data_IF_030699078727
#
_entry.id   IF_030699078727
#
_cell.length_a   1.000
_cell.length_b   1.000
_cell.length_c   1.000
_cell.angle_alpha   90.00
_cell.angle_beta   90.00
_cell.angle_gamma   90.00
#
_symmetry.space_group_name_H-M   'P 1'
#
loop_
_entity.id
_entity.type
_entity.pdbx_description
1 polymer ?
#
# COMPACT_ATOMS: atom_id res chain seq x y z
N UNK A 1 25.90 12.57 6.22
CA UNK A 1 25.39 11.50 6.39
C UNK A 1 24.57 11.17 6.00
N UNK A 2 24.28 10.45 4.54
CA UNK A 2 23.75 9.70 3.83
C UNK A 2 22.97 8.11 4.17
N UNK A 3 21.49 8.23 4.50
CA UNK A 3 20.88 7.37 4.74
C UNK A 3 20.35 6.42 3.55
N UNK A 4 20.46 4.82 3.44
CA UNK A 4 20.46 4.34 2.11
C UNK A 4 18.77 3.55 2.47
N UNK A 5 17.75 3.70 1.76
CA UNK A 5 16.35 2.97 1.99
C UNK A 5 16.21 2.43 1.19
N UNK A 6 15.97 1.00 0.97
CA UNK A 6 14.76 0.62 -0.25
C UNK A 6 13.62 0.28 -0.31
N UNK A 7 13.22 0.68 -1.50
CA UNK A 7 11.76 0.91 -2.10
C UNK A 7 11.65 -0.63 -2.84
N UNK A 8 10.29 -1.01 -3.12
CA UNK A 8 9.99 -1.98 -3.52
C UNK A 8 8.75 -1.67 -4.68
N UNK A 9 9.26 -1.53 -6.06
CA UNK A 9 8.43 -1.16 -7.14
C UNK A 9 8.27 -2.59 -8.14
N UNK A 10 7.07 -2.42 -8.86
CA UNK A 10 6.77 -3.43 -9.70
C UNK A 10 7.21 -2.80 -11.36
N UNK A 11 7.49 -1.93 -11.53
CA UNK A 11 7.50 -0.77 -12.87
C UNK A 11 8.20 0.70 -12.68
N UNK A 12 8.84 0.81 -13.54
CA UNK A 12 8.97 2.76 -14.29
C UNK A 12 7.39 3.66 -13.93
N UNK A 13 6.41 2.63 -14.11
CA UNK A 13 5.30 3.26 -13.46
C UNK A 13 5.15 3.86 -12.07
N UNK A 14 5.29 3.08 -11.50
CA UNK A 14 5.50 3.49 -10.01
C UNK A 14 6.45 4.50 -9.54
N UNK A 15 7.55 5.37 -10.21
CA UNK A 15 7.94 6.18 -10.20
C UNK A 15 7.19 7.41 -10.62
N UNK A 16 6.39 7.26 -11.44
CA UNK A 16 5.51 8.88 -11.60
C UNK A 16 4.54 8.84 -10.32
N UNK A 17 4.02 7.52 -9.68
CA UNK A 17 3.49 7.38 -8.71
C UNK A 17 3.91 8.23 -7.01
N UNK A 18 4.87 7.56 -7.23
CA UNK A 18 6.14 8.67 -6.16
C UNK A 18 6.44 9.14 -6.88
N UNK A 19 6.63 10.41 -7.94
CA UNK A 19 6.71 11.40 -7.77
C UNK A 19 5.50 12.37 -7.66
N UNK A 20 4.54 11.93 -8.15
CA UNK A 20 3.54 12.90 -7.56
C UNK A 20 2.94 13.12 -5.88
N UNK A 21 3.30 11.76 -5.36
CA UNK A 21 3.42 11.32 -4.14
C UNK A 21 4.28 12.75 -3.33
N UNK A 22 5.59 12.40 -3.78
CA UNK A 22 7.04 13.14 -3.49
C UNK A 22 6.08 15.05 -3.66
N UNK A 23 5.58 15.70 -4.63
CA UNK A 23 5.69 16.89 -5.14
C UNK A 23 4.21 17.37 -3.56
N UNK A 24 3.70 16.80 -2.96
CA UNK A 24 3.02 17.08 -1.89
C UNK A 24 3.29 16.25 -0.14
N UNK A 25 4.85 15.49 -0.08
CA UNK A 25 5.14 15.43 0.84
C UNK A 25 5.87 16.57 1.43
N UNK A 26 5.53 16.76 2.73
CA UNK A 26 6.17 18.41 3.29
C UNK A 26 8.01 17.63 3.69
N UNK A 27 8.39 19.06 3.46
CA UNK A 27 10.07 19.31 4.44
C UNK A 27 10.75 17.97 3.09
N UNK A 28 10.39 17.37 2.19
CA UNK A 28 11.33 16.24 1.43
C UNK A 28 11.48 17.15 0.32
N UNK A 29 12.94 17.63 -0.14
CA UNK A 29 13.05 18.03 -1.78
C UNK A 29 13.91 17.22 -2.44
N UNK A 30 14.03 17.29 -3.45
CA UNK A 30 14.55 16.32 -4.55
C UNK A 30 16.05 17.26 -4.12
N UNK A 31 17.58 16.52 -4.34
CA UNK A 31 18.81 16.69 -4.29
C UNK A 31 18.83 17.64 -5.70
N UNK A 32 19.63 19.09 -5.71
CA UNK A 32 20.01 20.04 -7.27
C UNK A 32 20.15 19.37 -8.48
N UNK A 33 21.16 18.28 -8.06
CA UNK A 33 21.55 17.22 -9.29
C UNK A 33 20.39 16.64 -9.83
N UNK A 34 19.61 16.36 -9.12
CA UNK A 34 18.17 15.57 -9.72
C UNK A 34 17.03 16.15 -10.19
N UNK A 35 16.77 17.09 -9.91
CA UNK A 35 15.50 18.16 -10.25
C UNK A 35 15.43 17.81 -11.81
N UNK A 36 16.02 17.73 -12.59
CA UNK A 36 15.66 17.75 -14.04
C UNK A 36 16.14 16.52 -14.63
N UNK A 37 16.39 15.72 -13.87
CA UNK A 37 16.97 14.25 -14.32
C UNK A 37 15.68 12.95 -14.36
N UNK A 38 15.17 12.44 -15.45
CA UNK A 38 13.92 11.73 -15.21
C UNK A 38 14.24 10.44 -14.24
N UNK A 39 13.23 10.21 -13.86
CA UNK A 39 13.36 9.30 -12.59
C UNK A 39 13.04 7.73 -13.53
N UNK A 40 14.21 6.82 -13.28
CA UNK A 40 14.45 5.60 -14.20
C UNK A 40 14.74 4.42 -12.97
N UNK A 41 14.63 3.45 -13.14
CA UNK A 41 15.12 2.54 -12.35
C UNK A 41 16.71 2.44 -12.07
N UNK A 42 17.17 2.41 -13.57
CA UNK A 42 18.90 3.27 -13.23
C UNK A 42 19.06 4.76 -12.43
N UNK A 43 17.96 5.25 -12.55
CA UNK A 43 18.61 6.81 -12.21
C UNK A 43 17.81 7.17 -11.02
N UNK A 44 17.57 6.21 -9.90
CA UNK A 44 16.62 6.82 -8.47
C UNK A 44 16.32 8.09 -7.75
N UNK A 45 15.74 8.79 -7.81
CA UNK A 45 15.49 9.83 -6.80
C UNK A 45 16.62 9.89 -5.87
N UNK A 46 17.51 10.83 -5.50
CA UNK A 46 17.90 11.26 -3.95
C UNK A 46 17.21 12.61 -3.40
N UNK A 47 16.85 12.43 -2.43
CA UNK A 47 16.40 13.33 -1.73
C UNK A 47 17.12 13.78 -0.66
N UNK A 48 16.64 15.51 -0.22
CA UNK A 48 17.25 15.82 1.22
C UNK A 48 15.96 15.80 2.03
N UNK A 49 16.12 15.83 3.33
CA UNK A 49 14.77 15.72 3.86
C UNK A 49 15.00 16.80 5.26
N UNK A 50 14.40 17.91 5.51
CA UNK A 50 15.24 18.83 6.09
C UNK A 50 14.44 18.64 7.28
N UNK A 51 14.82 18.56 8.70
CA UNK A 51 14.44 18.05 10.11
C UNK A 51 14.49 19.51 10.63
N UNK A 52 14.23 19.04 12.09
CA UNK A 52 14.11 20.48 13.04
C UNK A 52 16.02 20.37 13.12
N UNK A 53 16.34 19.52 13.46
CA UNK A 53 17.59 19.92 13.65
C UNK A 53 18.70 19.50 12.82
N UNK A 54 18.31 19.76 11.41
CA UNK A 54 19.65 19.53 10.72
C UNK A 54 19.03 18.94 9.11
N UNK A 55 20.04 18.03 8.08
CA UNK A 55 19.40 18.05 6.89
C UNK A 55 20.27 16.33 6.89
N UNK A 56 18.74 15.95 6.00
CA UNK A 56 19.64 14.01 5.70
C UNK A 56 19.19 13.99 4.40
N UNK A 57 20.49 13.92 4.20
CA UNK A 57 20.41 13.22 2.45
C UNK A 57 20.07 11.89 2.46
N UNK A 58 19.47 11.35 1.23
CA UNK A 58 18.31 9.81 1.22
C UNK A 58 18.46 9.37 0.34
N UNK A 59 19.56 8.48 0.14
CA UNK A 59 19.29 7.82 -1.00
C UNK A 59 18.28 6.49 -1.92
N UNK A 60 17.61 6.36 -2.52
CA UNK A 60 16.58 5.06 -3.03
C UNK A 60 17.64 4.05 -3.29
N UNK A 61 17.58 2.69 -2.89
CA UNK A 61 17.53 1.34 -3.88
C UNK A 61 16.39 0.97 -4.21
N UNK A 62 16.43 1.14 -5.22
CA UNK A 62 14.91 0.12 -5.89
C UNK A 62 14.98 -1.21 -6.01
N UNK A 63 14.09 -2.22 -5.68
CA UNK A 63 13.90 -3.05 -5.73
C UNK A 63 12.81 -3.70 -6.91
N UNK A 64 13.27 -4.27 -7.78
CA UNK A 64 12.14 -4.91 -8.33
C UNK A 64 11.25 -6.06 -8.25
N UNK A 65 9.89 -5.65 -8.12
CA UNK A 65 9.50 -7.15 -7.36
C UNK A 65 8.80 -7.83 -8.26
N UNK A 66 8.87 -8.84 -8.18
CA UNK A 66 8.07 -10.26 -9.68
C UNK A 66 7.01 -10.95 -8.79
N UNK A 67 5.67 -11.07 -9.53
CA UNK A 67 4.67 -11.84 -9.10
C UNK A 67 4.80 -13.21 -9.40
N UNK A 68 5.26 -13.67 -8.12
CA UNK A 68 5.77 -15.14 -8.08
C UNK A 68 5.17 -15.65 -6.36
N UNK A 69 5.79 -16.59 -5.94
CA UNK A 69 5.66 -17.16 -4.91
C UNK A 69 6.06 -16.21 -3.57
N UNK A 70 7.34 -15.60 -3.64
CA UNK A 70 8.10 -15.00 -2.84
C UNK A 70 6.89 -13.83 -2.70
N UNK A 71 6.31 -13.14 -3.17
CA UNK A 71 5.88 -12.07 -3.20
C UNK A 71 4.54 -12.68 -2.73
N UNK A 72 3.54 -13.55 -3.16
CA UNK A 72 2.58 -13.91 -2.45
C UNK A 72 2.95 -14.34 -1.08
N UNK A 73 4.14 -15.05 -0.76
CA UNK A 73 4.48 -15.43 0.89
C UNK A 73 4.43 -13.89 1.59
N UNK A 74 5.11 -13.10 0.98
CA UNK A 74 4.81 -11.60 1.57
C UNK A 74 3.74 -11.44 1.98
N UNK A 75 2.73 -11.42 1.25
CA UNK A 75 1.30 -10.82 1.52
C UNK A 75 0.58 -11.42 2.44
N UNK A 76 0.55 -12.98 2.06
CA UNK A 76 0.40 -14.01 3.06
C UNK A 76 0.60 -13.38 5.04
N UNK A 77 2.11 -12.75 4.65
CA UNK A 77 2.47 -12.34 5.92
C UNK A 77 1.73 -11.51 6.82
N UNK A 78 1.49 -10.60 5.71
CA UNK A 78 1.20 -9.10 5.59
C UNK A 78 -0.32 -9.05 6.19
N UNK A 79 -0.83 -9.93 5.65
CA UNK A 79 -2.50 -10.08 5.65
C UNK A 79 -3.02 -11.02 7.01
N UNK A 80 -2.05 -12.21 7.78
CA UNK A 80 -2.37 -12.76 8.86
C UNK A 80 -1.75 -11.80 9.85
N UNK A 81 -0.32 -10.74 9.62
CA UNK A 81 0.01 -10.20 11.01
C UNK A 81 -1.50 -9.05 10.89
N UNK A 82 -1.42 -8.31 10.15
CA UNK A 82 -2.75 -7.44 9.59
C UNK A 82 -4.17 -8.08 10.98
N UNK A 83 -4.39 -9.44 10.72
CA UNK A 83 -5.38 -10.14 11.19
C UNK A 83 -4.91 -10.18 12.89
N UNK A 84 -4.31 -10.62 12.85
CA UNK A 84 -3.99 -11.25 14.12
C UNK A 84 -4.00 -9.49 15.12
N UNK A 85 -3.68 -7.70 14.34
CA UNK A 85 -3.69 -6.58 14.93
C UNK A 85 -4.67 -6.46 15.27
N UNK A 86 -5.81 -7.20 13.76
CA UNK A 86 -7.62 -6.36 13.95
C UNK A 86 -7.89 -7.19 14.84
N UNK A 87 -7.67 -8.41 15.52
CA UNK A 87 -8.55 -9.53 16.44
C UNK A 87 -8.17 -8.80 18.39
N UNK A 88 -6.60 -7.84 18.22
CA UNK A 88 -6.76 -7.37 19.23
C UNK A 88 -7.30 -5.44 19.65
N UNK A 89 -7.67 -5.26 18.29
CA UNK A 89 -8.94 -4.04 18.46
C UNK A 89 -9.92 -4.05 19.07
N UNK A 90 -10.14 -5.25 19.68
CA UNK A 90 -11.68 -4.93 19.94
C UNK A 90 -12.29 -5.43 21.57
N UNK A 91 -12.72 -5.00 21.99
CA UNK A 91 -13.21 -5.34 23.41
C UNK A 91 -14.38 -6.41 23.33
N UNK A 92 -14.68 -7.37 22.23
CA UNK A 92 -15.62 -8.24 22.62
C UNK A 92 -15.05 -9.64 22.07
N UNK A 93 -15.31 -10.80 22.44
CA UNK A 93 -14.77 -11.59 21.81
C UNK A 93 -15.29 -12.84 20.35
N UNK A 94 -15.11 -12.20 19.22
CA UNK A 94 -15.76 -12.29 18.02
C UNK A 94 -15.17 -13.79 17.56
N UNK A 95 -15.77 -14.67 16.79
CA UNK A 95 -15.29 -15.73 16.09
C UNK A 95 -14.42 -15.63 15.16
N UNK A 96 -13.26 -14.88 15.08
CA UNK A 96 -12.02 -14.69 14.36
C UNK A 96 -11.59 -16.07 13.63
N UNK A 97 -11.15 -15.88 12.23
CA UNK A 97 -10.61 -17.26 11.41
C UNK A 97 -11.23 -16.99 10.03
N UNK A 98 -10.53 -17.90 9.58
CA UNK A 98 -11.22 -18.23 8.21
C UNK A 98 -12.16 -18.52 7.56
N UNK A 99 -13.39 -18.49 6.90
CA UNK A 99 -14.95 -19.04 6.96
C UNK A 99 -14.19 -20.57 6.12
N UNK A 100 -13.54 -20.68 5.63
CA UNK A 100 -12.93 -21.92 4.97
C UNK A 100 -11.38 -21.71 5.12
N UNK A 101 -10.81 -22.95 5.54
CA UNK A 101 -9.52 -23.12 5.55
C UNK A 101 -8.58 -23.32 4.05
N UNK A 102 -7.98 -21.72 3.81
CA UNK A 102 -7.13 -21.31 2.87
C UNK A 102 -8.19 -20.59 2.21
N UNK A 103 -8.99 -20.23 2.11
CA UNK A 103 -9.53 -19.14 1.68
C UNK A 103 -8.64 -17.55 1.44
N UNK A 104 -8.40 -17.54 2.40
CA UNK A 104 -7.23 -16.04 2.09
C UNK A 104 -6.07 -16.25 1.17
N UNK A 105 -5.09 -17.40 1.17
CA UNK A 105 -4.44 -18.53 0.60
C UNK A 105 -5.00 -18.36 -0.92
N UNK A 106 -6.17 -19.00 -1.07
CA UNK A 106 -7.10 -19.17 -2.38
C UNK A 106 -6.92 -17.72 -3.35
N UNK A 107 -7.67 -16.61 -2.30
CA UNK A 107 -7.37 -15.13 -2.87
C UNK A 107 -5.98 -14.55 -3.49
N UNK A 108 -5.53 -14.68 -2.53
CA UNK A 108 -4.09 -14.10 -2.76
C UNK A 108 -3.20 -14.71 -4.01
N UNK A 109 -3.35 -15.98 -4.12
CA UNK A 109 -2.90 -17.12 -5.04
C UNK A 109 -3.43 -16.53 -6.30
N UNK A 110 -5.02 -16.16 -6.69
CA UNK A 110 -5.59 -15.95 -7.59
C UNK A 110 -5.51 -14.44 -8.45
N UNK A 111 -4.91 -13.49 -6.98
CA UNK A 111 -4.54 -12.51 -7.42
C UNK A 111 -3.16 -11.76 -8.22
N UNK A 112 -2.32 -12.77 -7.22
CA UNK A 112 -1.14 -12.93 -8.10
C UNK A 112 -0.66 -13.07 -9.37
N UNK A 113 -1.55 -14.35 -9.52
CA UNK A 113 -1.88 -14.68 -10.74
C UNK A 113 -1.99 -13.81 -12.11
N UNK A 114 -3.58 -12.71 -11.40
CA UNK A 114 -3.97 -11.86 -12.26
C UNK A 114 -2.70 -10.58 -12.56
N UNK A 115 -2.14 -10.60 -11.58
CA UNK A 115 -1.41 -9.41 -11.36
C UNK A 115 -0.02 -10.19 -12.23
N UNK A 116 0.24 -11.18 -12.51
CA UNK A 116 1.35 -11.64 -13.24
C UNK A 116 1.00 -11.50 -15.07
N UNK A 117 -0.05 -11.86 -15.13
CA UNK A 117 -0.48 -11.64 -16.47
C UNK A 117 -0.51 -9.81 -16.92
N UNK A 118 -1.17 -9.09 -16.25
CA UNK A 118 -1.49 -7.48 -16.31
C UNK A 118 0.02 -6.94 -15.90
N UNK A 119 1.15 -7.48 -15.52
CA UNK A 119 2.25 -7.14 -15.36
C UNK A 119 2.82 -6.86 -17.09
N UNK A 120 2.74 -8.05 -17.81
CA UNK A 120 3.09 -8.49 -18.87
C UNK A 120 3.12 -7.40 -19.75
N UNK A 121 1.73 -6.93 -19.77
CA UNK A 121 0.81 -6.07 -20.65
C UNK A 121 1.31 -4.15 -19.90
N UNK A 122 2.03 -4.25 -19.13
CA UNK A 122 2.72 -3.13 -18.52
C UNK A 122 1.73 -2.50 -17.83
N UNK A 123 -0.17 -2.87 -17.52
CA UNK A 123 -0.93 -2.14 -16.85
C UNK A 123 -0.98 -2.01 -15.23
N UNK A 124 0.00 -2.65 -14.76
CA UNK A 124 0.20 -2.52 -13.25
C UNK A 124 0.93 -1.88 -12.33
N UNK A 125 0.26 -0.83 -11.43
CA UNK A 125 0.87 -0.40 -10.82
C UNK A 125 0.92 -0.78 -9.09
N UNK A 126 1.29 -0.39 -8.28
CA UNK A 126 1.21 -0.61 -6.65
C UNK A 126 0.11 -0.27 -6.25
N UNK A 127 -0.49 0.92 -6.82
CA UNK A 127 -2.21 1.32 -6.32
C UNK A 127 -2.65 0.44 -7.44
N UNK A 128 -3.12 -0.11 -8.27
CA UNK A 128 -3.47 -1.39 -8.56
C UNK A 128 -3.87 -2.53 -7.52
N UNK A 129 -2.02 -2.94 -7.15
CA UNK A 129 -2.14 -4.22 -6.16
C UNK A 129 -3.03 -3.76 -4.65
N UNK A 130 -2.61 -2.50 -4.29
CA UNK A 130 -3.45 -2.50 -3.49
C UNK A 130 -4.86 -1.84 -3.46
N UNK A 131 -5.34 -1.52 -4.18
CA UNK A 131 -6.72 -1.34 -4.61
C UNK A 131 -7.41 -2.66 -4.40
N UNK A 132 -7.01 -3.56 -5.43
CA UNK A 132 -7.49 -4.94 -5.43
C UNK A 132 -7.50 -6.01 -4.22
N UNK A 133 -6.18 -5.80 -3.69
CA UNK A 133 -6.02 -6.29 -2.03
C UNK A 133 -7.01 -6.04 -1.24
N UNK A 134 -7.12 -4.80 -1.06
CA UNK A 134 -8.12 -4.27 -0.06
C UNK A 134 -9.41 -4.40 -0.70
N UNK A 135 -9.97 -4.20 -1.61
CA UNK A 135 -11.21 -4.75 -2.16
C UNK A 135 -11.14 -6.12 -1.47
N UNK A 136 -10.41 -7.31 -2.01
CA UNK A 136 -10.77 -8.71 -1.84
C UNK A 136 -10.86 -8.82 -0.66
N UNK A 137 -10.15 -8.61 0.18
CA UNK A 137 -10.71 -8.34 1.96
C UNK A 137 -11.26 -8.13 2.35
N UNK A 138 -12.13 -6.86 1.71
CA UNK A 138 -13.05 -5.83 2.44
C UNK A 138 -14.03 -6.83 2.12
N UNK A 139 -14.54 -6.87 0.92
CA UNK A 139 -15.31 -7.45 0.26
C UNK A 139 -16.17 -8.98 -0.03
N UNK A 140 -15.34 -10.00 -0.15
CA UNK A 140 -14.98 -10.90 -0.44
C UNK A 140 -14.92 -12.19 0.81
N UNK A 141 -15.49 -11.54 1.94
CA UNK A 141 -15.69 -12.49 2.96
C UNK A 141 -15.02 -13.37 3.42
N UNK A 142 -13.60 -13.37 3.54
CA UNK A 142 -12.72 -14.51 3.45
C UNK A 142 -12.54 -14.47 5.19
N UNK A 143 -12.76 -13.72 6.09
CA UNK A 143 -12.65 -14.10 7.26
C UNK A 143 -14.44 -14.19 7.85
N UNK A 144 -14.48 -15.18 9.02
CA UNK A 144 -15.62 -15.25 9.80
C UNK A 144 -16.06 -13.77 10.26
N UNK A 145 -14.87 -12.77 10.85
CA UNK A 145 -15.36 -11.31 11.36
C UNK A 145 -14.17 -10.69 10.77
N UNK A 146 -14.32 -9.36 11.34
CA UNK A 146 -13.34 -8.81 10.87
C UNK A 146 -12.24 -8.21 9.40
N UNK A 147 -13.16 -8.83 8.36
CA UNK A 147 -13.11 -8.39 7.40
C UNK A 147 -12.42 -7.11 6.70
N UNK A 148 -13.27 -5.69 7.35
CA UNK A 148 -12.93 -4.40 7.24
C UNK A 148 -11.59 -4.43 7.73
N UNK A 149 -11.75 -4.45 8.85
CA UNK A 149 -10.71 -4.17 10.14
C UNK A 149 -9.60 -4.72 9.41
N UNK A 150 -9.08 -6.11 8.56
CA UNK A 150 -8.17 -6.40 8.40
C UNK A 150 -7.86 -5.93 6.88
N UNK A 151 -8.63 -5.46 6.70
CA UNK A 151 -8.25 -5.05 4.93
C UNK A 151 -7.72 -3.53 5.39
N UNK A 152 -8.22 -2.79 6.17
CA UNK A 152 -7.68 -1.48 6.46
C UNK A 152 -6.29 -2.10 7.26
N UNK A 153 -5.58 -3.06 7.95
CA UNK A 153 -4.67 -3.17 8.43
C UNK A 153 -3.94 -3.67 7.36
N UNK A 154 -3.95 -4.44 6.63
CA UNK A 154 -3.70 -4.92 5.93
C UNK A 154 -2.60 -3.88 4.74
N UNK A 155 -3.85 -3.00 4.49
CA UNK A 155 -3.28 -1.74 3.74
C UNK A 155 -2.31 -0.80 4.58
N UNK A 156 -2.11 -0.72 6.06
CA UNK A 156 -1.18 0.27 6.29
C UNK A 156 -0.20 -0.39 6.37
N UNK A 157 -0.05 -2.00 6.70
CA UNK A 157 1.39 -3.03 6.62
C UNK A 157 1.54 -2.49 5.14
N UNK A 158 0.91 -2.75 4.29
CA UNK A 158 1.42 -3.03 2.44
C UNK A 158 1.53 -1.71 1.92
N UNK A 159 1.49 -0.57 1.91
CA UNK A 159 1.90 1.14 2.04
C UNK A 159 3.22 1.05 2.51
N UNK A 160 3.25 0.57 3.75
CA UNK A 160 4.73 0.93 4.26
C UNK A 160 6.15 -0.53 3.53
N UNK A 161 5.45 -1.36 3.22
CA UNK A 161 6.23 -2.31 2.58
C UNK A 161 6.96 -1.74 1.62
N UNK A 162 5.67 -0.93 0.42
CA UNK A 162 6.01 0.00 -0.22
C UNK A 162 6.71 1.06 -0.01
N UNK A 163 7.05 1.70 1.05
CA UNK A 163 7.59 2.68 1.74
C UNK A 163 7.02 3.90 1.49
N UNK A 164 5.75 3.60 1.30
CA UNK A 164 4.36 5.11 1.60
C UNK A 164 3.64 5.19 2.86
N UNK A 165 3.37 6.11 3.38
CA UNK A 165 2.31 6.23 4.67
C UNK A 165 1.34 7.28 3.93
N UNK A 166 0.41 6.82 5.25
CA UNK A 166 -1.23 7.68 4.84
C UNK A 166 -0.91 9.13 5.85
N UNK A 167 -1.37 10.58 5.23
CA UNK A 167 -0.85 11.91 5.68
C UNK A 167 -1.55 11.60 6.87
N UNK A 168 -1.35 11.41 8.41
CA UNK A 168 -1.99 11.90 9.20
C UNK A 168 -2.60 13.04 9.21
N UNK A 169 -3.73 12.88 9.22
CA UNK A 169 -4.92 14.03 9.60
C UNK A 169 -5.31 14.64 11.14
N UNK A 170 -6.09 15.38 10.99
CA UNK A 170 -7.12 15.56 12.37
C UNK A 170 -7.80 14.48 12.50
N UNK A 171 -8.33 14.09 13.74
CA UNK A 171 -8.84 12.75 14.27
C UNK A 171 -10.15 12.29 13.86
N UNK A 172 -11.04 13.72 12.77
CA UNK A 172 -12.33 13.17 12.01
C UNK A 172 -11.93 12.60 10.81
N UNK A 173 -10.30 12.69 10.19
CA UNK A 173 -9.60 11.99 8.86
C UNK A 173 -9.18 10.62 9.52
N UNK A 174 -9.10 10.46 10.44
CA UNK A 174 -8.56 8.91 10.95
C UNK A 174 -10.06 7.96 10.87
N UNK A 175 -11.21 8.42 10.85
CA UNK A 175 -11.81 7.30 10.99
C UNK A 175 -12.61 7.75 9.39
N UNK A 176 -11.98 8.97 8.60
CA UNK A 176 -12.58 8.85 7.17
C UNK A 176 -12.45 7.23 6.77
N UNK A 177 -11.60 6.76 6.88
CA UNK A 177 -10.99 5.56 5.96
C UNK A 177 -11.69 4.05 6.32
N UNK A 178 -12.56 4.73 7.97
CA UNK A 178 -13.47 3.60 7.99
C UNK A 178 -14.57 3.71 7.49
N UNK A 179 -14.95 4.67 7.22
CA UNK A 179 -15.88 5.10 6.89
C UNK A 179 -16.28 4.53 5.48
N UNK A 180 -15.04 5.38 4.40
CA UNK A 180 -14.98 4.80 3.34
C UNK A 180 -14.80 3.20 2.80
N UNK A 181 -14.25 2.01 3.79
CA UNK A 181 -14.29 1.14 3.63
C UNK A 181 -15.94 0.22 3.87
N UNK A 182 -16.33 0.84 4.90
CA UNK A 182 -17.96 0.60 5.21
C UNK A 182 -18.75 1.20 3.61
N UNK A 183 -18.90 1.95 3.41
CA UNK A 183 -19.21 2.69 2.09
C UNK A 183 -19.01 1.68 0.71
N UNK A 184 -18.02 1.35 0.62
CA UNK A 184 -17.24 0.44 -0.64
C UNK A 184 -17.89 -0.81 -0.15
N UNK A 185 -17.80 -1.36 1.39
CA UNK A 185 -18.31 -2.44 1.21
C UNK A 185 -20.07 -2.64 1.34
N UNK A 186 -20.83 -1.90 1.74
CA UNK A 186 -22.20 -1.45 1.26
C UNK A 186 -22.80 -1.22 0.05
N UNK A 187 -21.97 -0.75 -1.09
CA UNK A 187 -22.11 -0.70 -2.08
C UNK A 187 -21.66 -1.87 -3.62
N UNK A 188 -20.90 -2.77 -2.70
CA UNK A 188 -20.32 -3.49 -3.24
C UNK A 188 -21.30 -4.49 -4.73
N UNK A 189 -22.60 -5.01 -4.24
CA UNK A 189 -23.10 -5.53 -4.89
C UNK A 189 -24.17 -4.93 -5.83
N UNK A 190 -24.07 -3.54 -5.77
CA UNK A 190 -25.03 -2.44 -7.06
C UNK A 190 -23.92 -2.17 -8.13
N UNK A 191 -22.57 -1.73 -7.37
CA UNK A 191 -21.77 -1.48 -8.55
C UNK A 191 -20.48 -1.91 -8.83
N UNK A 192 -19.75 -1.84 -10.08
CA UNK A 192 -18.73 -2.95 -10.82
C UNK A 192 -17.35 -2.74 -9.86
N UNK A 193 -16.99 -3.55 -9.62
CA UNK A 193 -15.71 -4.12 -8.82
C UNK A 193 -14.78 -2.96 -9.63
N UNK A 194 -14.64 -2.89 -11.18
CA UNK A 194 -13.82 -1.75 -11.46
C UNK A 194 -14.31 -0.44 -10.81
N UNK A 195 -15.32 0.16 -10.96
CA UNK A 195 -15.43 1.52 -10.26
C UNK A 195 -15.24 1.87 -8.66
N UNK A 196 -15.31 0.76 -7.97
CA UNK A 196 -14.92 0.29 -7.02
C UNK A 196 -13.76 0.43 -6.85
N UNK A 197 -12.20 -0.22 -7.60
CA UNK A 197 -11.22 -0.14 -7.34
C UNK A 197 -10.59 1.21 -7.88
N UNK A 198 -11.21 2.31 -8.93
CA UNK A 198 -10.77 3.68 -9.26
C UNK A 198 -11.24 4.26 -8.32
N UNK A 199 -11.87 4.17 -7.48
CA UNK A 199 -12.66 5.06 -5.93
C UNK A 199 -11.41 5.22 -5.21
N UNK A 200 -11.01 3.56 -5.01
CA UNK A 200 -9.93 3.29 -4.13
C UNK A 200 -8.60 3.68 -4.43
N UNK A 201 -8.07 3.60 -5.51
CA UNK A 201 -7.24 4.51 -6.01
C UNK A 201 -6.94 5.95 -6.29
N UNK A 202 -7.69 6.42 -6.60
CA UNK A 202 -7.59 7.81 -6.45
C UNK A 202 -8.23 8.68 -5.44
N UNK A 203 -8.64 7.41 -4.38
CA UNK A 203 -8.29 7.84 -3.03
C UNK A 203 -6.76 7.73 -2.20
N UNK A 204 -6.22 6.72 -2.58
CA UNK A 204 -4.74 6.34 -2.20
C UNK A 204 -3.89 7.92 -2.82
N UNK A 205 -4.26 8.05 -3.98
CA UNK A 205 -3.34 9.18 -4.55
C UNK A 205 -3.38 10.74 -3.45
N UNK A 206 -4.34 10.93 -3.27
CA UNK A 206 -4.82 12.14 -2.09
C UNK A 206 -4.49 11.89 -0.62
N UNK A 207 -4.27 10.53 -0.43
CA UNK A 207 -3.60 10.71 0.67
C UNK A 207 -2.37 9.92 1.51
N UNK A 208 -1.69 9.82 0.52
CA UNK A 208 -0.57 8.72 0.31
C UNK A 208 0.53 10.37 0.68
N UNK A 209 1.97 9.89 0.72
CA UNK A 209 3.03 10.79 1.21
C UNK A 209 4.11 10.04 1.42
N UNK A 210 5.19 10.33 1.15
CA UNK A 210 6.45 9.80 1.95
C UNK A 210 7.45 9.77 3.04
N UNK A 211 7.64 8.90 3.66
CA UNK A 211 8.33 9.09 4.80
C UNK A 211 9.81 7.96 5.05
N UNK A 212 10.70 8.48 5.87
CA UNK A 212 11.35 8.10 6.14
C UNK A 212 11.72 7.57 7.20
N UNK A 213 11.39 6.25 7.62
CA UNK A 213 11.33 6.21 9.28
C UNK A 213 12.67 5.14 9.23
N UNK A 214 14.06 5.68 9.79
CA UNK A 214 15.26 4.82 10.72
C UNK A 214 14.75 3.72 11.04
N UNK A 215 15.11 2.34 10.83
CA UNK A 215 15.36 1.62 11.89
C UNK A 215 16.68 1.65 12.34
N UNK A 216 16.44 1.95 13.68
CA UNK A 216 18.03 2.17 14.80
C UNK A 216 17.94 0.41 14.87
#
# INVERSE_FOLDING_TARGET
MSSKYRRAIFSEKDLLIFKEIYTTTPNLNIQSNCKNIEWTIENPPNFIHKRRFGVENISIELRILKFNEDFRDVLMIIIESAHKSAQMIRDVAGNYGEVSKGAVSATVDSLVVSWSYKYDEGKLTILDVLAELVYALACRHKFKDGNKRTALMTRMFLIQFFGLYVKKGTPEKDTFWDDFIVDIVERHSMIDEELHLKEIKEKWKKELYIWFKRYN
#
